data_IF_556700609040
#
_entry.id   IF_556700609040
#
_cell.length_a   1.000
_cell.length_b   1.000
_cell.length_c   1.000
_cell.angle_alpha   90.00
_cell.angle_beta   90.00
_cell.angle_gamma   90.00
#
_symmetry.space_group_name_H-M   'P 1'
#
loop_
_entity.id
_entity.type
_entity.pdbx_description
1 polymer ?
#
# COMPACT_ATOMS: atom_id res chain seq x y z
N UNK A 1 12.35 30.50 -35.49
CA UNK A 1 13.21 30.20 -34.17
C UNK A 1 12.54 28.80 -33.27
N UNK A 2 13.18 28.01 -32.81
CA UNK A 2 12.53 27.10 -31.56
C UNK A 2 11.96 25.26 -32.12
N UNK A 3 12.64 24.77 -33.14
CA UNK A 3 12.48 23.32 -32.92
C UNK A 3 14.03 22.79 -32.94
N UNK A 4 14.63 23.22 -33.25
CA UNK A 4 16.52 22.78 -33.94
C UNK A 4 17.61 23.38 -32.34
N UNK A 5 16.83 24.68 -32.63
CA UNK A 5 17.21 24.82 -31.22
C UNK A 5 17.31 24.88 -30.11
N UNK A 6 16.21 24.44 -30.06
CA UNK A 6 15.37 23.63 -28.40
C UNK A 6 16.18 22.33 -28.31
N UNK A 7 15.98 21.58 -29.46
CA UNK A 7 16.85 20.15 -29.41
C UNK A 7 18.04 20.13 -29.09
N UNK A 8 18.81 21.35 -29.67
CA UNK A 8 20.53 21.08 -29.37
C UNK A 8 20.59 22.01 -27.49
N UNK A 9 20.03 22.95 -27.45
CA UNK A 9 19.85 22.96 -25.79
C UNK A 9 19.51 22.11 -25.13
N UNK A 10 19.12 21.16 -25.28
CA UNK A 10 18.44 19.84 -24.15
C UNK A 10 19.39 18.91 -24.18
N UNK A 11 20.38 18.74 -25.25
CA UNK A 11 21.25 18.19 -25.66
C UNK A 11 22.74 18.76 -24.50
N UNK A 12 22.70 19.43 -24.39
CA UNK A 12 23.94 20.25 -23.97
C UNK A 12 23.54 20.35 -22.13
N UNK A 13 22.04 20.81 -21.90
CA UNK A 13 21.63 19.72 -20.77
C UNK A 13 21.77 18.45 -19.96
N UNK A 14 21.74 17.83 -20.91
CA UNK A 14 21.71 16.21 -20.85
C UNK A 14 23.55 16.05 -20.72
N UNK A 15 24.52 16.50 -21.17
CA UNK A 15 25.64 16.80 -21.18
C UNK A 15 26.34 16.95 -20.30
N UNK A 16 25.35 17.97 -19.51
CA UNK A 16 26.33 18.85 -18.14
C UNK A 16 25.55 17.88 -17.05
N UNK A 17 24.37 17.41 -16.92
CA UNK A 17 23.94 16.52 -15.94
C UNK A 17 24.60 15.17 -15.81
N UNK A 18 25.44 14.82 -16.89
CA UNK A 18 25.99 13.46 -17.32
C UNK A 18 27.68 14.00 -16.38
N UNK A 19 27.89 15.21 -16.85
CA UNK A 19 29.46 15.40 -16.02
C UNK A 19 29.31 15.53 -14.41
N UNK A 20 27.71 16.07 -13.89
CA UNK A 20 27.70 16.03 -12.78
C UNK A 20 27.31 15.04 -12.09
N UNK A 21 27.46 14.24 -12.40
CA UNK A 21 26.62 12.72 -12.52
C UNK A 21 28.09 11.99 -11.15
N UNK A 22 27.17 11.90 -9.83
CA UNK A 22 28.11 11.06 -8.81
C UNK A 22 28.13 9.99 -8.91
N UNK A 23 29.15 9.13 -9.10
CA UNK A 23 28.67 7.46 -8.69
C UNK A 23 28.90 7.22 -7.87
N UNK A 24 28.13 6.50 -6.79
CA UNK A 24 27.53 5.84 -5.78
C UNK A 24 28.00 4.34 -5.80
N UNK A 25 29.13 3.54 -5.05
CA UNK A 25 28.93 2.42 -4.86
C UNK A 25 27.89 1.83 -3.80
N UNK A 26 26.81 1.46 -4.88
CA UNK A 26 25.73 0.92 -3.80
C UNK A 26 26.17 -0.90 -3.62
N UNK A 27 26.10 -1.13 -2.15
CA UNK A 27 26.28 -2.84 -1.95
C UNK A 27 25.17 -3.19 -2.45
N UNK A 28 26.68 -4.27 -3.02
CA UNK A 28 25.86 -5.51 -4.20
C UNK A 28 25.64 -7.30 -2.98
N UNK A 29 24.35 -7.43 -2.84
CA UNK A 29 24.42 -8.49 -2.04
C UNK A 29 25.25 -9.11 -2.39
N UNK A 30 25.94 -9.58 -3.31
CA UNK A 30 26.24 -10.79 -3.60
C UNK A 30 27.85 -10.75 -2.81
N UNK A 31 28.33 -12.08 -2.18
CA UNK A 31 29.57 -11.89 -1.11
C UNK A 31 30.92 -11.92 -2.16
N UNK A 32 31.69 -10.99 -1.79
CA UNK A 32 33.23 -11.32 -2.61
C UNK A 32 33.54 -12.84 -3.06
N UNK A 33 34.00 -13.42 -3.94
CA UNK A 33 34.44 -14.48 -4.14
C UNK A 33 33.20 -15.87 -4.07
N UNK A 34 31.99 -15.28 -4.64
CA UNK A 34 31.05 -16.67 -4.65
C UNK A 34 32.32 -17.74 -5.72
N UNK A 35 31.86 -18.98 -4.52
CA UNK A 35 32.54 -20.32 -5.19
C UNK A 35 31.36 -20.54 -5.84
N UNK A 36 31.45 -20.96 -7.34
CA UNK A 36 30.41 -21.30 -8.28
C UNK A 36 30.39 -22.97 -8.46
N UNK A 37 31.97 -23.28 -8.48
CA UNK A 37 31.96 -24.54 -7.96
C UNK A 37 33.04 -24.99 -7.48
N UNK A 38 32.52 -25.97 -6.09
CA UNK A 38 33.19 -26.90 -5.61
C UNK A 38 33.56 -28.42 -6.19
N UNK A 39 34.96 -28.58 -6.65
CA UNK A 39 35.17 -29.32 -7.43
C UNK A 39 34.83 -30.84 -7.22
N UNK A 40 34.58 -31.37 -8.64
CA UNK A 40 33.82 -32.79 -8.49
C UNK A 40 34.83 -33.60 -9.37
N UNK A 41 34.37 -35.02 -9.14
CA UNK A 41 35.01 -35.76 -9.97
C UNK A 41 35.93 -35.60 -11.64
N UNK A 42 34.79 -34.75 -12.43
CA UNK A 42 35.17 -33.98 -13.69
C UNK A 42 35.94 -33.01 -13.83
N UNK A 43 36.24 -31.88 -12.77
CA UNK A 43 36.85 -31.47 -12.40
C UNK A 43 37.12 -30.39 -11.01
N UNK A 44 38.59 -30.98 -11.13
CA UNK A 44 39.35 -30.72 -9.79
C UNK A 44 39.44 -29.30 -9.07
N UNK A 45 39.35 -28.46 -10.12
CA UNK A 45 39.46 -27.12 -9.94
C UNK A 45 38.34 -26.67 -9.42
N UNK A 46 39.07 -25.83 -7.97
CA UNK A 46 37.57 -24.60 -7.84
C UNK A 46 36.99 -23.48 -8.66
N UNK A 47 36.02 -23.13 -8.94
CA UNK A 47 36.28 -21.90 -9.74
C UNK A 47 35.88 -20.90 -9.14
N UNK A 48 36.23 -20.00 -8.55
CA UNK A 48 35.68 -18.62 -8.27
C UNK A 48 36.27 -17.71 -8.87
N UNK A 49 35.26 -16.36 -8.52
CA UNK A 49 35.26 -15.09 -9.45
C UNK A 49 36.16 -14.43 -8.76
N UNK A 50 37.12 -13.88 -9.81
CA UNK A 50 38.29 -13.06 -8.91
C UNK A 50 37.51 -11.40 -8.78
N UNK A 51 36.57 -11.02 -9.78
CA UNK A 51 35.96 -9.76 -8.81
C UNK A 51 34.85 -9.74 -9.36
N UNK A 52 33.84 -9.09 -8.67
CA UNK A 52 32.47 -8.31 -9.57
C UNK A 52 32.64 -6.84 -9.66
N UNK A 53 33.07 -6.29 -10.60
CA UNK A 53 32.99 -4.51 -10.33
C UNK A 53 31.88 -4.63 -10.67
N UNK A 54 30.85 -3.91 -10.15
CA UNK A 54 29.53 -2.99 -10.61
C UNK A 54 29.89 -1.61 -11.27
N UNK A 55 29.29 -1.95 -12.63
CA UNK A 55 29.35 -0.83 -13.48
C UNK A 55 29.18 0.26 -13.12
N UNK A 56 28.97 0.79 -11.47
CA UNK A 56 28.95 2.10 -10.95
C UNK A 56 27.54 2.98 -10.87
N UNK A 57 26.88 3.01 -10.04
CA UNK A 57 25.22 3.43 -9.94
C UNK A 57 25.50 4.92 -9.59
N UNK A 58 24.85 5.86 -10.34
CA UNK A 58 23.87 6.77 -10.11
C UNK A 58 22.83 7.24 -9.52
N UNK A 59 22.65 8.07 -8.32
CA UNK A 59 21.11 8.50 -8.16
C UNK A 59 20.58 9.82 -8.56
N UNK A 60 19.17 9.30 -9.56
CA UNK A 60 18.28 9.88 -10.03
C UNK A 60 17.35 10.53 -9.48
N UNK A 61 17.15 11.88 -9.54
CA UNK A 61 15.94 12.45 -8.70
C UNK A 61 14.43 12.24 -9.50
N UNK A 62 13.13 12.27 -9.45
CA UNK A 62 12.16 12.78 -9.90
C UNK A 62 12.04 13.64 -10.13
N UNK A 63 12.24 14.95 -10.87
CA UNK A 63 11.65 16.73 -10.81
C UNK A 63 10.04 16.57 -10.13
N UNK A 64 9.58 16.04 -9.54
CA UNK A 64 8.33 16.32 -9.38
C UNK A 64 7.87 15.89 -8.24
N UNK A 65 8.42 14.35 -8.03
CA UNK A 65 8.23 13.65 -6.50
C UNK A 65 9.09 13.87 -5.72
N UNK A 66 10.21 13.82 -6.43
CA UNK A 66 11.67 13.95 -5.66
C UNK A 66 12.12 12.57 -4.77
N UNK A 67 11.29 11.57 -5.56
CA UNK A 67 12.13 10.11 -5.23
C UNK A 67 12.99 10.24 -5.99
N UNK A 68 14.04 9.29 -4.89
CA UNK A 68 15.07 8.81 -5.47
C UNK A 68 15.34 7.56 -6.31
N UNK A 69 16.12 7.53 -6.85
CA UNK A 69 15.96 6.06 -8.18
C UNK A 69 17.80 5.54 -8.18
N UNK A 70 17.87 4.48 -8.07
CA UNK A 70 19.57 4.11 -7.99
C UNK A 70 19.27 3.79 -9.76
N UNK A 71 20.49 4.02 -10.47
CA UNK A 71 20.64 3.65 -12.03
C UNK A 71 22.04 3.50 -12.10
N UNK A 72 22.32 2.33 -13.04
CA UNK A 72 23.26 2.10 -13.83
C UNK A 72 23.92 3.34 -14.68
N UNK A 73 25.31 3.76 -14.52
CA UNK A 73 25.86 4.76 -15.17
C UNK A 73 25.79 4.88 -16.64
N UNK A 74 25.94 3.97 -17.05
CA UNK A 74 25.85 3.83 -18.76
C UNK A 74 24.67 3.55 -19.34
N UNK A 75 23.34 3.59 -18.43
CA UNK A 75 22.04 3.43 -18.60
C UNK A 75 21.55 5.07 -18.35
N UNK A 76 22.22 5.66 -17.72
CA UNK A 76 21.88 7.43 -17.34
C UNK A 76 21.58 8.17 -18.88
N UNK A 77 22.11 7.97 -20.07
CA UNK A 77 21.39 9.11 -20.73
C UNK A 77 20.57 8.54 -21.05
N UNK A 78 19.76 7.45 -21.42
CA UNK A 78 18.63 6.92 -21.91
C UNK A 78 17.82 7.33 -21.03
N UNK A 79 17.77 7.59 -19.53
CA UNK A 79 16.50 7.66 -18.35
C UNK A 79 16.93 9.17 -18.62
N UNK A 80 17.68 10.02 -18.60
CA UNK A 80 17.33 11.62 -18.70
C UNK A 80 16.36 12.14 -20.22
N UNK A 81 17.24 10.87 -20.86
CA UNK A 81 16.06 12.08 -22.20
C UNK A 81 14.46 11.28 -22.32
N UNK A 82 14.24 10.62 -20.97
CA UNK A 82 13.14 9.99 -20.94
C UNK A 82 12.00 11.40 -20.57
N UNK A 83 10.66 11.65 -21.20
CA UNK A 83 10.26 12.66 -21.29
C UNK A 83 8.38 12.34 -20.82
N UNK A 84 7.82 12.97 -20.12
CA UNK A 84 6.82 12.80 -19.81
C UNK A 84 5.63 13.50 -20.98
N UNK A 85 4.42 13.23 -20.80
CA UNK A 85 3.30 13.61 -21.78
C UNK A 85 3.40 14.97 -21.65
N UNK A 86 3.72 16.04 -20.45
CA UNK A 86 3.76 17.14 -20.92
C UNK A 86 5.02 17.81 -21.13
N UNK A 87 5.86 16.94 -21.66
CA UNK A 87 7.12 17.06 -22.40
C UNK A 87 8.61 17.23 -21.68
N UNK A 88 8.20 18.23 -20.15
CA UNK A 88 9.20 17.79 -19.46
C UNK A 88 9.72 16.67 -19.20
N UNK A 89 11.22 17.20 -18.77
CA UNK A 89 12.51 15.97 -18.07
C UNK A 89 11.77 15.34 -17.11
N UNK A 90 11.49 13.46 -17.15
CA UNK A 90 10.90 12.76 -15.88
C UNK A 90 11.99 12.98 -14.74
N UNK A 91 13.38 13.18 -15.28
CA UNK A 91 14.68 12.73 -14.29
C UNK A 91 15.76 13.68 -14.17
N UNK A 92 16.22 14.39 -13.20
CA UNK A 92 17.28 14.86 -12.97
C UNK A 92 18.56 14.51 -12.37
N UNK A 93 19.76 14.77 -12.46
CA UNK A 93 20.99 14.54 -11.63
C UNK A 93 21.53 15.26 -9.97
N UNK A 94 20.68 16.47 -10.51
CA UNK A 94 20.65 17.55 -9.46
C UNK A 94 19.95 17.18 -8.24
N UNK A 95 20.51 17.16 -6.98
CA UNK A 95 19.69 16.84 -5.66
C UNK A 95 18.75 18.24 -5.39
N UNK A 96 17.68 17.42 -5.64
CA UNK A 96 16.66 18.64 -5.77
C UNK A 96 16.20 19.10 -3.70
N UNK A 97 17.22 18.73 -2.77
CA UNK A 97 17.28 18.71 -1.01
C UNK A 97 16.21 18.84 -1.13
N UNK A 98 14.83 18.47 -1.48
CA UNK A 98 13.86 18.55 -0.85
C UNK A 98 13.46 17.00 -1.02
N UNK A 99 12.46 16.92 0.67
CA UNK A 99 11.95 15.11 0.03
C UNK A 99 10.72 14.82 -0.01
N UNK A 100 10.72 13.85 -0.58
CA UNK A 100 9.13 12.93 -0.99
C UNK A 100 8.10 13.75 -0.02
N UNK A 101 6.90 13.84 -0.51
CA UNK A 101 5.80 13.99 0.20
C UNK A 101 5.23 12.65 0.69
N UNK A 102 5.53 12.37 2.14
CA UNK A 102 5.51 11.18 2.85
C UNK A 102 4.37 11.53 3.65
N UNK A 103 3.05 10.87 3.70
CA UNK A 103 2.08 10.99 4.21
C UNK A 103 1.82 10.50 5.70
N UNK A 104 1.02 11.35 6.18
CA UNK A 104 1.11 11.63 7.64
C UNK A 104 -0.08 10.26 8.60
N UNK A 105 -1.16 9.10 7.17
CA UNK A 105 -1.88 8.85 7.88
C UNK A 105 -1.40 7.54 7.97
N UNK A 106 -1.64 7.10 9.68
CA UNK A 106 -1.08 5.77 9.19
C UNK A 106 -2.08 4.46 9.20
N UNK A 107 -1.63 3.13 9.09
CA UNK A 107 -2.89 2.26 8.49
C UNK A 107 -3.89 2.04 10.18
N UNK A 108 -4.93 1.32 9.25
CA UNK A 108 -5.88 1.28 10.35
C UNK A 108 -5.15 0.22 11.93
N UNK A 109 -4.54 -0.98 11.45
CA UNK A 109 -3.71 -1.44 12.02
C UNK A 109 -2.42 -1.38 12.72
N UNK A 110 -2.36 -0.13 12.88
CA UNK A 110 -1.02 0.15 13.48
C UNK A 110 -1.65 0.54 15.48
N UNK A 111 0.03 0.26 15.75
CA UNK A 111 0.16 -0.33 17.25
C UNK A 111 -0.82 1.39 17.80
N UNK A 112 -0.40 2.75 17.19
CA UNK A 112 -1.32 3.47 17.66
C UNK A 112 -2.44 4.12 17.17
N UNK A 113 -3.11 2.96 16.90
CA UNK A 113 -4.43 3.45 15.72
C UNK A 113 -5.28 3.10 17.32
N UNK A 114 -6.58 4.03 16.93
CA UNK A 114 -7.74 4.50 18.21
C UNK A 114 -7.95 2.95 18.26
N UNK A 115 -8.82 2.10 17.56
CA UNK A 115 -9.31 0.66 17.53
C UNK A 115 -8.28 -0.04 17.92
N UNK A 116 -6.93 0.29 18.62
CA UNK A 116 -6.25 -0.93 18.47
C UNK A 116 -6.15 -1.76 18.94
N UNK A 117 -6.90 -1.67 20.52
CA UNK A 117 -7.29 -2.63 21.44
C UNK A 117 -8.63 -3.47 20.97
N UNK A 118 -9.61 -3.61 20.56
CA UNK A 118 -10.46 -3.97 19.88
C UNK A 118 -10.02 -5.11 18.77
N UNK A 119 -8.95 -4.71 17.90
CA UNK A 119 -8.17 -5.08 17.06
C UNK A 119 -7.32 -6.63 17.41
N UNK A 120 -6.63 -6.28 18.78
CA UNK A 120 -5.84 -7.15 19.99
C UNK A 120 -7.09 -8.15 20.08
N UNK A 121 -8.07 -7.78 20.48
CA UNK A 121 -8.43 -8.91 21.31
C UNK A 121 -9.29 -9.95 20.20
N UNK A 122 -9.51 -9.49 18.90
CA UNK A 122 -9.49 -10.04 17.31
C UNK A 122 -8.75 -10.68 16.88
N UNK A 123 -7.54 -10.70 17.37
CA UNK A 123 -6.19 -11.22 17.44
C UNK A 123 -5.56 -10.96 15.75
N UNK A 124 -5.73 -9.53 15.41
CA UNK A 124 -5.14 -9.16 14.38
C UNK A 124 -3.67 -8.33 14.57
N UNK A 125 -2.99 -8.92 13.20
CA UNK A 125 -1.52 -8.35 13.37
C UNK A 125 -1.37 -6.76 13.63
N UNK A 126 -0.30 -6.51 13.94
CA UNK A 126 0.09 -5.04 13.87
C UNK A 126 0.48 -4.44 12.29
N UNK A 127 0.63 -3.71 12.06
CA UNK A 127 1.47 -2.84 10.84
C UNK A 127 2.34 -1.97 11.34
N UNK A 128 3.32 -2.07 10.91
CA UNK A 128 4.26 -0.81 10.78
C UNK A 128 4.18 0.52 10.08
N UNK A 129 3.16 0.58 9.55
CA UNK A 129 2.92 1.28 7.66
C UNK A 129 2.20 2.69 8.68
N UNK A 130 3.12 4.03 8.64
CA UNK A 130 3.02 5.31 9.32
C UNK A 130 2.81 6.35 7.92
N UNK A 131 3.31 6.37 7.07
CA UNK A 131 3.53 6.93 6.34
C UNK A 131 2.73 6.87 5.08
N UNK A 132 1.10 7.08 4.68
CA UNK A 132 0.75 6.78 3.77
C UNK A 132 -0.37 8.32 3.65
N UNK A 133 -0.33 8.58 2.73
CA UNK A 133 -0.73 10.19 2.15
C UNK A 133 -2.13 10.55 2.49
N UNK A 134 -2.97 9.42 1.78
CA UNK A 134 -4.71 9.51 2.16
C UNK A 134 -5.53 8.75 3.09
N UNK A 135 -6.59 8.90 3.46
CA UNK A 135 -7.08 7.82 3.81
C UNK A 135 -7.10 7.24 3.04
N UNK A 136 -7.52 7.27 1.69
CA UNK A 136 -7.74 6.18 0.53
C UNK A 136 -6.72 5.28 0.25
N UNK A 137 -5.80 5.74 0.11
CA UNK A 137 -4.72 4.94 0.00
C UNK A 137 -4.17 4.32 1.35
N UNK A 138 -5.01 4.79 2.44
CA UNK A 138 -4.94 3.73 3.70
C UNK A 138 -5.81 2.57 3.74
N UNK A 139 -7.33 2.99 3.15
CA UNK A 139 -8.26 1.84 1.96
C UNK A 139 -7.45 0.80 1.02
N UNK A 140 -6.87 1.02 0.54
CA UNK A 140 -5.74 0.39 -0.60
C UNK A 140 -4.74 -0.23 -0.39
N UNK A 141 -4.34 0.31 0.88
CA UNK A 141 -3.19 -0.44 1.68
C UNK A 141 -3.76 -1.88 2.36
N UNK A 142 -4.43 -1.78 3.11
CA UNK A 142 -5.69 -2.18 3.90
C UNK A 142 -6.12 -3.79 2.76
N UNK A 143 -6.61 -3.50 1.74
CA UNK A 143 -6.97 -4.37 0.99
C UNK A 143 -6.23 -5.20 0.28
N UNK A 144 -5.07 -4.82 0.15
CA UNK A 144 -4.20 -5.26 -0.75
C UNK A 144 -2.88 -5.59 -0.36
N UNK A 145 -2.39 -5.11 0.98
CA UNK A 145 -1.28 -5.94 1.87
C UNK A 145 -2.08 -6.90 3.18
N UNK A 146 -3.19 -6.72 3.61
CA UNK A 146 -4.37 -7.23 4.96
C UNK A 146 -5.42 -7.77 4.10
N UNK A 147 -6.01 -8.38 3.24
CA UNK A 147 -7.11 -8.69 3.08
C UNK A 147 -8.01 -9.53 3.49
N UNK A 148 -7.44 -9.95 4.59
CA UNK A 148 -8.15 -11.03 5.21
C UNK A 148 -9.00 -9.86 7.00
N UNK A 149 -8.16 -9.16 7.23
CA UNK A 149 -7.90 -8.23 8.10
C UNK A 149 -9.14 -7.44 7.58
N UNK A 150 -8.66 -6.63 6.51
CA UNK A 150 -9.69 -6.36 5.80
C UNK A 150 -11.02 -6.31 5.90
N UNK A 151 -11.44 -7.86 5.70
CA UNK A 151 -12.20 -8.12 5.26
C UNK A 151 -13.09 -8.18 6.84
N UNK A 152 -12.44 -9.09 7.84
CA UNK A 152 -12.87 -8.84 9.42
C UNK A 152 -13.35 -7.75 10.18
N UNK A 153 -12.86 -6.55 9.26
CA UNK A 153 -12.83 -5.19 9.59
C UNK A 153 -14.28 -4.54 9.11
N UNK A 154 -14.50 -5.23 7.89
CA UNK A 154 -15.80 -4.69 7.02
C UNK A 154 -16.64 -6.02 7.72
N UNK A 155 -16.84 -6.88 7.59
CA UNK A 155 -17.76 -7.66 8.17
C UNK A 155 -18.32 -7.33 9.57
N UNK A 156 -17.48 -6.67 10.36
CA UNK A 156 -17.95 -6.29 12.08
C UNK A 156 -18.54 -5.10 11.58
N UNK A 157 -18.15 -3.93 10.98
CA UNK A 157 -18.83 -3.08 10.36
C UNK A 157 -20.34 -2.89 9.84
N UNK A 158 -20.36 -3.77 9.44
CA UNK A 158 -21.72 -4.41 8.38
C UNK A 158 -22.57 -5.28 9.54
N UNK A 159 -22.18 -5.76 10.66
CA UNK A 159 -22.89 -6.33 11.33
C UNK A 159 -23.12 -5.29 12.54
N UNK A 160 -22.58 -4.33 12.94
CA UNK A 160 -22.88 -2.94 13.66
C UNK A 160 -23.95 -2.34 12.71
N UNK A 161 -23.95 -1.60 11.62
CA UNK A 161 -24.89 -1.39 10.72
C UNK A 161 -26.52 -1.87 10.82
N UNK A 162 -26.14 -3.12 10.70
CA UNK A 162 -27.49 -4.19 10.94
C UNK A 162 -27.94 -4.03 12.17
N UNK A 163 -27.15 -4.22 13.06
CA UNK A 163 -27.61 -3.90 14.56
C UNK A 163 -28.28 -2.47 14.99
N UNK A 164 -27.59 -1.61 14.45
CA UNK A 164 -28.09 -0.36 14.53
C UNK A 164 -29.28 -0.11 13.98
N UNK A 165 -29.00 -0.35 12.75
CA UNK A 165 -31.01 -0.73 11.73
C UNK A 165 -31.82 -1.38 12.96
N UNK A 166 -31.69 -2.39 12.94
CA UNK A 166 -32.58 -3.24 13.97
C UNK A 166 -32.75 -2.94 14.93
N UNK A 167 -31.96 -2.14 15.71
CA UNK A 167 -32.60 -1.61 16.97
C UNK A 167 -33.58 -0.24 16.83
N UNK A 168 -33.31 0.60 15.92
CA UNK A 168 -33.78 1.57 15.74
C UNK A 168 -35.18 1.56 15.14
N UNK A 169 -35.50 0.29 14.09
CA UNK A 169 -36.32 0.14 13.82
C UNK A 169 -37.25 -0.56 15.10
N UNK A 170 -37.04 -1.56 16.03
CA UNK A 170 -37.50 -1.76 17.41
C UNK A 170 -38.08 -0.41 17.82
N UNK A 171 -37.11 0.50 18.26
CA UNK A 171 -37.15 1.25 18.41
C UNK A 171 -38.94 2.47 17.98
N UNK A 172 -38.80 2.44 16.83
CA UNK A 172 -39.68 2.93 15.99
C UNK A 172 -41.10 2.15 16.46
N UNK A 173 -41.09 0.78 16.18
CA UNK A 173 -42.16 0.01 16.16
C UNK A 173 -42.79 0.43 17.50
N UNK A 174 -42.01 0.47 18.42
CA UNK A 174 -42.55 0.78 20.42
C UNK A 174 -42.88 2.25 20.21
N UNK A 175 -42.39 3.14 19.70
CA UNK A 175 -43.18 4.57 19.35
C UNK A 175 -44.12 4.45 18.75
N UNK A 176 -44.16 4.05 18.02
CA UNK A 176 -45.73 3.61 16.96
C UNK A 176 -46.36 2.93 17.06
N UNK A 177 -46.32 1.78 18.00
CA UNK A 177 -47.48 0.51 18.35
C UNK A 177 -47.27 0.44 19.86
N UNK A 178 -46.68 1.64 20.41
CA UNK A 178 -47.22 1.65 22.01
C UNK A 178 -49.20 2.27 22.41
N UNK A 179 -49.79 2.09 21.11
CA UNK A 179 -51.18 1.51 20.97
C UNK A 179 -51.89 -0.14 20.75
N UNK A 180 -50.99 -0.63 20.88
CA UNK A 180 -51.91 -2.12 20.93
C UNK A 180 -52.43 -2.20 22.54
N UNK A 181 -53.54 -1.85 22.95
CA UNK A 181 -54.42 -2.56 23.86
C UNK A 181 -54.47 -4.13 24.22
N UNK A 182 -54.06 -4.84 25.32
CA UNK A 182 -54.05 -5.85 25.45
C UNK A 182 -55.56 -6.29 25.24
N UNK A 183 -56.05 -6.89 23.94
CA UNK A 183 -57.00 -7.54 23.87
C UNK A 183 -56.66 -9.52 24.28
N UNK A 184 -56.81 -9.85 24.72
CA UNK A 184 -56.71 -10.97 24.98
C UNK A 184 -57.46 -11.84 23.89
N UNK A 185 -56.13 -13.12 23.52
CA UNK A 185 -57.03 -14.02 21.93
C UNK A 185 -57.84 -14.64 22.46
N UNK A 186 -59.06 -14.58 21.66
CA UNK A 186 -59.61 -15.79 22.19
C UNK A 186 -59.47 -17.13 22.18
N UNK A 187 -59.33 -17.80 23.10
CA UNK A 187 -59.45 -19.50 23.33
C UNK A 187 -60.86 -19.95 22.58
N UNK A 188 -59.92 -20.71 21.14
CA UNK A 188 -60.81 -21.46 20.13
C UNK A 188 -61.28 -22.43 21.05
N UNK A 189 -61.74 -22.84 22.33
CA UNK A 189 -62.54 -24.27 22.75
C UNK A 189 -63.84 -24.19 21.73
N UNK A 190 -63.09 -25.45 21.35
CA UNK A 190 -64.35 -26.21 20.31
C UNK A 190 -65.81 -26.35 21.03
N UNK A 191 -66.68 -26.42 21.24
CA UNK A 191 -67.84 -26.59 21.43
C UNK A 191 -68.38 -27.87 22.27
N UNK A 192 -67.30 -29.41 21.57
CA UNK A 192 -67.47 -30.76 21.83
C UNK A 192 -67.34 -30.87 23.34
N UNK A 193 -66.13 -29.74 23.83
CA UNK A 193 -65.67 -30.20 24.89
C UNK A 193 -66.34 -29.27 26.46
N UNK A 194 -67.20 -28.79 26.24
CA UNK A 194 -68.29 -28.16 27.21
C UNK A 194 -69.00 -28.92 27.81
N UNK A 195 -69.70 -30.38 26.26
CA UNK A 195 -70.90 -30.94 27.16
C UNK A 195 -70.08 -32.30 27.59
N UNK A 196 -68.77 -32.35 27.81
CA UNK A 196 -68.57 -33.58 28.79
C UNK A 196 -68.27 -33.13 30.54
N UNK A 197 -68.54 -32.10 30.78
CA UNK A 197 -68.83 -31.52 32.61
C UNK A 197 -69.71 -31.33 32.81
N UNK A 198 -70.87 -32.23 32.78
CA UNK A 198 -71.97 -32.25 33.99
C UNK A 198 -72.32 -33.56 33.94
#
# INVERSE_FOLDING_TARGET
>A
MTTKETLTDNESLIQEALRDAKLVDLPSGLKKNPVIHKGDETLDAPMTVKELSSAGYVYVWDSRTFERAPVLYYMLPSILRRRREDGSFIWTTNDPKQLPKKGTHKCLLHKDSPNRERFDEMGLRVCKKSNIINKFEVKQHMSKKHPKEWQAIEDMRKEAERQEDRSFQKTLYEAVGGKKEVTEAPLYVSAKDKAKIK
#
